data_IF_624502452275
#
_entry.id   IF_624502452275
#
_cell.length_a   1.000
_cell.length_b   1.000
_cell.length_c   1.000
_cell.angle_alpha   90.00
_cell.angle_beta   90.00
_cell.angle_gamma   90.00
#
_symmetry.space_group_name_H-M   'P 1'
#
loop_
_entity.id
_entity.type
_entity.pdbx_description
1 polymer ?
#
# COMPACT_ATOMS: atom_id res chain seq x y z
N UNK A 1 -8.90 0.02 15.05
CA UNK A 1 -7.46 0.33 14.90
C UNK A 1 -6.95 0.85 16.47
N UNK A 2 -5.58 0.12 16.40
CA UNK A 2 -5.20 0.27 18.60
C UNK A 2 -4.58 1.71 18.63
N UNK A 3 -4.58 1.82 19.62
CA UNK A 3 -4.26 3.34 20.55
C UNK A 3 -3.07 3.60 19.90
N UNK A 4 -2.23 3.17 20.08
CA UNK A 4 -0.72 3.23 18.92
C UNK A 4 -1.33 4.31 17.63
N UNK A 5 -1.31 3.35 16.74
CA UNK A 5 -2.14 3.56 15.56
C UNK A 5 -2.92 5.15 15.34
N UNK A 6 -4.06 5.01 16.36
CA UNK A 6 -5.12 6.33 16.61
C UNK A 6 -3.88 7.12 16.51
N UNK A 7 -3.13 7.72 17.54
CA UNK A 7 -1.86 8.16 18.56
C UNK A 7 -1.35 9.33 17.02
N UNK A 8 -0.31 8.03 16.24
CA UNK A 8 0.50 8.44 14.98
C UNK A 8 -0.83 9.31 13.94
N UNK A 9 -1.93 8.58 13.44
CA UNK A 9 -2.93 9.20 13.02
C UNK A 9 -3.02 10.65 13.42
N UNK A 10 -3.45 11.16 14.73
CA UNK A 10 -3.93 12.01 14.88
C UNK A 10 -2.46 13.20 14.66
N UNK A 11 -1.39 12.60 14.88
CA UNK A 11 0.42 13.28 14.93
C UNK A 11 -0.04 14.19 13.45
N UNK A 12 0.07 13.03 12.71
CA UNK A 12 0.48 12.99 10.88
C UNK A 12 -0.62 13.90 10.95
N UNK A 13 -1.71 13.83 11.07
CA UNK A 13 -2.81 14.87 10.44
C UNK A 13 -2.87 16.18 11.10
N UNK A 14 -2.43 16.60 12.11
CA UNK A 14 -2.08 18.04 12.76
C UNK A 14 -0.83 18.16 11.60
N UNK A 15 0.68 17.31 11.67
CA UNK A 15 1.73 17.89 11.11
C UNK A 15 1.09 18.30 9.49
N UNK A 16 0.73 17.71 9.09
CA UNK A 16 0.36 17.95 7.77
C UNK A 16 -1.13 18.84 7.21
N UNK A 17 -1.71 18.94 8.40
CA UNK A 17 -2.77 19.78 8.42
C UNK A 17 -3.86 19.36 7.32
N UNK A 18 -4.07 17.96 7.05
CA UNK A 18 -4.57 17.35 5.85
C UNK A 18 -5.39 16.23 6.38
N UNK A 19 -6.21 15.44 5.14
CA UNK A 19 -7.58 14.49 5.66
C UNK A 19 -6.27 13.41 5.52
N UNK A 20 -6.48 11.92 6.18
CA UNK A 20 -5.66 10.68 6.43
C UNK A 20 -6.74 9.61 5.81
N UNK A 21 -5.77 8.71 4.86
CA UNK A 21 -6.67 7.51 4.21
C UNK A 21 -5.75 6.37 5.45
N UNK A 22 -6.19 5.94 6.51
CA UNK A 22 -5.70 4.91 7.23
C UNK A 22 -5.77 3.47 6.14
N UNK A 23 -5.36 2.41 7.08
CA UNK A 23 -5.37 1.42 6.32
C UNK A 23 -6.75 0.74 6.71
N UNK A 24 -6.77 -0.10 5.75
CA UNK A 24 -8.29 -0.66 5.71
C UNK A 24 -8.34 -2.03 5.63
N UNK A 25 -9.44 -3.05 6.10
CA UNK A 25 -9.29 -4.20 5.57
C UNK A 25 -9.24 -5.23 7.05
N UNK A 26 -8.95 -6.62 6.85
CA UNK A 26 -8.80 -8.23 8.20
C UNK A 26 -7.70 -7.34 8.62
N UNK A 27 -7.85 -7.12 10.05
CA UNK A 27 -6.57 -6.53 10.74
C UNK A 27 -5.78 -8.49 11.33
N UNK A 28 -6.58 -9.30 10.68
CA UNK A 28 -5.65 -10.49 11.14
C UNK A 28 -5.55 -10.94 9.39
N UNK A 29 -5.25 -10.45 8.76
CA UNK A 29 -5.22 -10.75 7.46
C UNK A 29 -3.31 -11.92 7.18
N UNK A 30 -3.43 -12.66 6.20
CA UNK A 30 -2.46 -13.05 5.75
C UNK A 30 -1.55 -12.34 4.71
N UNK A 31 -2.14 -11.17 3.90
CA UNK A 31 -1.82 -10.66 3.08
C UNK A 31 -2.09 -9.49 3.18
N UNK A 32 -1.10 -8.63 2.81
CA UNK A 32 -1.43 -6.97 2.94
C UNK A 32 -0.71 -6.58 1.83
N UNK A 33 -1.41 -5.63 1.23
CA UNK A 33 -1.24 -4.69 0.15
C UNK A 33 -1.29 -3.38 1.04
N UNK A 34 0.41 -2.82 0.09
CA UNK A 34 0.72 -2.07 0.39
C UNK A 34 1.32 -0.76 -1.31
N UNK A 35 0.61 0.08 -1.21
CA UNK A 35 0.33 1.58 -2.45
C UNK A 35 1.44 2.13 -2.20
N UNK A 36 1.68 3.03 -2.97
CA UNK A 36 2.12 4.09 -2.93
C UNK A 36 1.69 5.33 -2.37
N UNK A 37 0.90 6.03 -2.50
CA UNK A 37 -0.40 7.28 -1.63
C UNK A 37 -2.04 7.01 -1.91
N UNK A 38 -2.85 7.26 -0.98
CA UNK A 38 -4.25 7.48 -1.65
C UNK A 38 -4.42 8.65 -2.70
N UNK A 39 -5.07 8.17 -3.81
CA UNK A 39 -6.25 9.16 -4.70
C UNK A 39 -7.11 9.89 -4.12
N UNK A 40 -7.41 10.46 -4.79
CA UNK A 40 -8.44 11.77 -4.42
C UNK A 40 -9.84 10.61 -4.07
N UNK A 41 -10.44 10.16 -4.18
CA UNK A 41 -11.70 9.33 -3.78
C UNK A 41 -11.53 8.42 -2.75
N UNK A 42 -10.38 7.53 -2.48
CA UNK A 42 -9.31 6.82 -1.21
C UNK A 42 -9.59 8.69 0.05
N UNK A 43 -8.87 9.19 -0.28
CA UNK A 43 -9.38 10.54 1.21
C UNK A 43 -10.65 11.06 1.19
N UNK A 44 -11.61 10.69 0.51
CA UNK A 44 -12.81 11.07 0.84
C UNK A 44 -13.84 10.48 1.42
N UNK A 45 -13.22 9.08 0.71
CA UNK A 45 -13.92 7.81 1.54
C UNK A 45 -13.56 7.37 2.68
N UNK A 46 -12.27 7.47 3.05
CA UNK A 46 -11.66 6.47 3.65
C UNK A 46 -10.86 4.94 4.01
N UNK A 47 -11.37 4.82 1.96
CA UNK A 47 -11.41 3.38 2.08
C UNK A 47 -10.34 3.12 0.43
N UNK A 48 -8.96 2.61 1.07
CA UNK A 48 -8.03 2.56 0.12
C UNK A 48 -8.44 1.76 -1.23
N UNK A 49 -8.36 2.07 -1.98
CA UNK A 49 -8.73 1.57 -3.99
C UNK A 49 -10.01 1.84 -4.32
N UNK A 50 -10.93 2.93 -3.39
CA UNK A 50 -12.11 2.97 -4.22
C UNK A 50 -12.17 3.27 -5.19
N UNK A 51 -11.43 4.16 -5.74
CA UNK A 51 -11.22 4.89 -6.93
C UNK A 51 -10.97 4.12 -7.98
N UNK A 52 -10.85 4.90 -9.47
CA UNK A 52 -10.98 3.65 -10.68
C UNK A 52 -9.84 2.94 -10.56
N UNK A 53 -8.63 2.97 -10.46
CA UNK A 53 -7.60 2.10 -10.21
C UNK A 53 -8.27 0.96 -9.21
N UNK A 54 -8.59 0.90 -8.91
CA UNK A 54 -9.66 0.01 -7.38
C UNK A 54 -10.17 -0.98 -7.95
N UNK A 55 -11.27 -0.84 -8.93
CA UNK A 55 -11.64 -1.63 -10.05
C UNK A 55 -10.74 -2.64 -10.55
N UNK A 56 -10.10 -2.23 -10.82
CA UNK A 56 -9.35 -3.29 -11.37
C UNK A 56 -8.61 -3.77 -10.57
N UNK A 57 -7.87 -3.02 -9.67
CA UNK A 57 -7.44 -4.15 -8.49
C UNK A 57 -8.69 -5.18 -8.22
N UNK A 58 -9.80 -4.79 -7.95
CA UNK A 58 -10.93 -5.73 -7.56
C UNK A 58 -10.89 -7.14 -8.78
N UNK A 59 -10.60 -6.51 -9.86
CA UNK A 59 -10.65 -7.56 -11.30
C UNK A 59 -9.58 -8.59 -11.03
N UNK A 60 -8.46 -7.90 -10.27
CA UNK A 60 -7.49 -9.05 -10.26
C UNK A 60 -7.24 -10.21 -9.26
N UNK A 61 -7.98 -9.39 -8.07
CA UNK A 61 -8.33 -10.46 -7.02
C UNK A 61 -9.36 -11.00 -7.47
N UNK A 62 -10.38 -10.52 -8.37
CA UNK A 62 -11.43 -11.95 -8.73
C UNK A 62 -10.93 -12.81 -9.20
N UNK A 63 -9.62 -12.51 -10.44
CA UNK A 63 -9.02 -13.79 -10.95
C UNK A 63 -8.10 -14.57 -10.50
N UNK A 64 -7.88 -14.83 -9.15
CA UNK A 64 -6.82 -15.54 -7.68
C UNK A 64 -7.61 -15.70 -7.02
N UNK A 65 -9.31 -15.82 -7.27
CA UNK A 65 -9.89 -15.86 -6.22
C UNK A 65 -9.62 -15.48 -4.71
N UNK A 66 -9.28 -14.61 -4.27
CA UNK A 66 -9.09 -14.01 -3.38
C UNK A 66 -9.80 -12.58 -3.08
N UNK A 67 -11.13 -12.64 -1.86
CA UNK A 67 -11.68 -12.12 -1.90
C UNK A 67 -10.84 -10.82 -1.34
N UNK A 68 -11.80 -9.33 -1.08
CA UNK A 68 -11.66 -8.26 -0.77
C UNK A 68 -11.40 -8.07 1.33
N UNK A 69 -12.58 -8.81 1.19
CA UNK A 69 -12.56 -8.92 3.21
C UNK A 69 -11.37 -10.09 3.92
N UNK A 70 -10.73 -10.95 3.01
CA UNK A 70 -9.77 -11.01 3.58
C UNK A 70 -8.39 -10.83 3.52
N UNK A 71 -7.91 -9.84 2.50
CA UNK A 71 -6.47 -8.78 2.82
C UNK A 71 -7.18 -7.27 3.99
N UNK A 72 -5.23 -7.09 4.01
CA UNK A 72 -5.56 -5.70 4.48
C UNK A 72 -4.70 -4.71 3.57
N UNK A 73 -5.33 -3.59 2.53
CA UNK A 73 -4.94 -2.32 2.46
C UNK A 73 -4.64 -1.15 2.76
N UNK A 74 -3.07 -0.80 2.56
CA UNK A 74 -2.66 0.27 2.78
C UNK A 74 -1.36 1.00 2.24
N UNK A 75 -1.07 1.92 2.35
CA UNK A 75 -0.25 2.95 1.65
C UNK A 75 1.28 3.46 2.07
N UNK A 76 1.82 4.04 1.73
CA UNK A 76 3.46 4.17 2.24
C UNK A 76 2.57 5.58 3.33
N UNK A 77 2.66 6.13 2.51
CA UNK A 77 1.87 7.32 2.84
C UNK A 77 0.35 7.82 2.81
N UNK A 78 0.01 8.11 3.69
CA UNK A 78 -1.40 8.17 4.19
C UNK A 78 -2.25 9.62 3.71
N UNK A 79 -1.77 10.18 3.21
CA UNK A 79 -2.10 11.28 2.83
C UNK A 79 -2.17 11.52 0.63
N UNK A 80 -2.64 12.27 0.25
CA UNK A 80 -2.66 12.84 -0.78
C UNK A 80 -1.93 13.75 -1.29
N UNK A 81 -0.35 13.86 -1.52
CA UNK A 81 0.58 14.89 -2.18
C UNK A 81 -0.68 15.17 -3.50
N UNK A 82 0.12 16.61 -4.02
CA UNK A 82 -1.11 17.13 -5.07
C UNK A 82 -0.35 17.20 -6.09
N UNK A 83 -0.99 16.76 -7.59
CA UNK A 83 -0.24 16.19 -8.02
C UNK A 83 1.13 16.05 -8.56
N UNK A 84 1.93 15.14 -7.54
CA UNK A 84 3.05 14.77 -7.73
C UNK A 84 3.30 13.46 -6.79
N UNK A 85 4.55 12.57 -6.87
CA UNK A 85 4.68 11.77 -5.76
C UNK A 85 5.12 12.05 -4.42
N UNK A 86 4.85 11.37 -3.61
CA UNK A 86 4.98 11.73 -2.20
C UNK A 86 6.42 11.95 -2.22
N UNK A 87 7.02 12.56 -1.60
CA UNK A 87 8.52 13.35 -1.61
C UNK A 87 9.35 12.40 -0.17
N UNK A 88 10.21 12.68 0.29
CA UNK A 88 11.49 11.97 1.22
C UNK A 88 10.63 12.03 2.16
N UNK A 89 10.79 13.47 2.81
CA UNK A 89 10.07 13.91 4.06
C UNK A 89 8.49 13.43 4.43
N UNK A 90 7.89 13.21 3.07
CA UNK A 90 6.50 13.18 3.59
C UNK A 90 6.48 11.10 3.94
N UNK A 91 7.31 10.35 3.12
CA UNK A 91 7.63 9.21 3.42
C UNK A 91 8.07 8.98 4.68
N UNK A 92 8.90 9.36 5.33
CA UNK A 92 9.63 9.53 6.31
C UNK A 92 8.75 9.87 7.54
N UNK A 93 7.76 10.51 7.35
CA UNK A 93 7.00 11.27 8.62
C UNK A 93 5.76 9.71 8.69
N UNK A 94 5.61 9.10 7.72
CA UNK A 94 4.83 7.90 7.24
C UNK A 94 4.89 6.64 7.74
N UNK A 95 6.36 6.33 7.69
CA UNK A 95 7.11 5.11 8.23
C UNK A 95 6.74 4.62 9.32
N UNK A 96 6.44 5.17 10.24
CA UNK A 96 5.80 4.67 11.82
C UNK A 96 4.55 4.25 11.65
N UNK A 97 3.42 5.07 10.62
CA UNK A 97 2.59 4.45 11.08
C UNK A 97 2.29 2.91 10.45
N UNK A 98 3.33 3.00 9.04
CA UNK A 98 2.91 2.13 8.12
C UNK A 98 3.40 0.85 9.07
N UNK A 99 4.82 0.98 9.65
CA UNK A 99 5.23 -0.08 10.68
C UNK A 99 4.21 -0.32 11.49
N UNK A 100 3.17 0.02 12.35
CA UNK A 100 2.53 -0.29 13.41
C UNK A 100 1.35 -0.60 12.78
N UNK A 101 0.68 -0.39 11.38
CA UNK A 101 -0.06 -1.45 11.15
C UNK A 101 0.48 -2.78 10.81
N UNK A 102 1.49 -2.72 10.09
CA UNK A 102 2.19 -4.23 9.50
C UNK A 102 2.00 -5.41 10.95
N UNK A 103 3.15 -4.70 11.84
CA UNK A 103 3.00 -4.98 13.47
C UNK A 103 1.98 -5.16 14.30
N UNK A 104 0.36 -4.62 13.70
CA UNK A 104 -0.70 -5.09 14.23
C UNK A 104 -1.72 -5.99 13.88
N UNK A 105 -1.04 -5.98 11.98
CA UNK A 105 -1.54 -7.47 11.44
C UNK A 105 -0.85 -8.64 11.14
N UNK A 106 -0.01 -8.53 11.17
CA UNK A 106 1.60 -9.44 11.88
C UNK A 106 1.20 -10.33 9.78
N UNK A 107 1.95 -9.58 8.99
CA UNK A 107 1.16 -10.46 7.93
C UNK A 107 2.60 -11.88 7.51
N UNK A 108 1.95 -12.45 6.37
CA UNK A 108 3.15 -13.41 5.97
C UNK A 108 3.52 -13.10 4.45
N UNK A 109 2.69 -12.54 3.50
CA UNK A 109 3.11 -12.20 2.62
C UNK A 109 2.48 -10.87 2.92
N UNK A 110 3.35 -9.17 2.32
CA UNK A 110 3.37 -8.23 1.80
C UNK A 110 3.46 -8.05 0.80
N UNK A 111 2.50 -7.53 -0.12
CA UNK A 111 2.30 -7.10 -1.94
C UNK A 111 2.76 -5.67 -2.16
N UNK A 112 3.81 -5.16 -2.59
CA UNK A 112 4.03 -3.95 -2.93
C UNK A 112 3.35 -3.51 -4.09
N UNK A 113 2.54 -2.33 -4.19
CA UNK A 113 1.87 -2.06 -5.59
C UNK A 113 2.75 -0.59 -5.61
N UNK A 114 3.54 -0.55 -7.21
CA UNK A 114 4.29 0.46 -7.29
C UNK A 114 5.56 0.48 -6.63
N UNK A 115 5.94 1.74 -7.19
CA UNK A 115 7.86 1.93 -7.08
C UNK A 115 7.69 2.66 -5.52
N UNK A 116 6.99 3.36 -4.70
CA UNK A 116 7.32 3.34 -3.44
C UNK A 116 7.04 2.97 -2.81
N UNK A 117 6.14 1.98 -3.30
CA UNK A 117 5.51 0.67 -1.83
C UNK A 117 7.07 -0.28 -1.97
N UNK A 118 7.72 -0.90 -3.02
CA UNK A 118 8.72 -1.66 -3.40
C UNK A 118 10.06 -0.38 -2.72
N UNK A 119 10.02 0.72 -3.16
CA UNK A 119 11.58 1.18 -2.30
C UNK A 119 11.64 1.47 -0.93
N UNK A 120 10.09 1.26 0.15
CA UNK A 120 10.35 0.92 1.39
C UNK A 120 10.99 -0.32 1.94
N UNK A 121 10.98 -1.35 1.07
CA UNK A 121 11.42 -2.59 1.55
C UNK A 121 13.10 -3.10 1.08
N UNK A 122 12.73 -2.45 -0.59
CA UNK A 122 13.95 -2.65 -1.17
C UNK A 122 14.63 -1.62 -2.12
N UNK A 123 14.99 -0.69 -1.32
CA UNK A 123 15.05 0.81 -1.85
C UNK A 123 16.12 0.64 -2.96
N UNK A 124 17.25 -0.16 -3.59
CA UNK A 124 17.97 -0.07 -4.52
C UNK A 124 17.51 -0.91 -6.09
N UNK A 125 16.19 -1.87 -5.90
CA UNK A 125 15.40 -2.57 -6.91
C UNK A 125 14.22 -1.55 -7.92
N UNK A 126 14.25 -1.83 -8.86
CA UNK A 126 13.49 -1.32 -9.78
C UNK A 126 12.68 -2.31 -9.94
N UNK A 127 10.89 -1.74 -9.97
CA UNK A 127 10.05 -2.82 -10.43
C UNK A 127 10.26 -3.63 -11.61
N UNK A 128 10.64 -2.90 -12.81
CA UNK A 128 11.09 -3.65 -13.93
C UNK A 128 11.65 -5.17 -13.59
N UNK A 129 12.65 -5.00 -12.52
CA UNK A 129 13.72 -6.07 -12.43
C UNK A 129 12.91 -7.36 -11.27
N UNK A 130 11.98 -7.05 -10.67
CA UNK A 130 11.63 -7.66 -9.76
C UNK A 130 10.10 -7.71 -9.83
N UNK A 131 9.34 -7.36 -10.94
CA UNK A 131 7.52 -6.95 -10.31
C UNK A 131 7.75 -9.21 -10.85
N UNK A 132 6.86 -9.50 -9.91
CA UNK A 132 6.16 -10.98 -9.85
C UNK A 132 7.15 -12.35 -9.01
N UNK A 133 7.95 -11.44 -8.61
CA UNK A 133 9.28 -12.42 -8.10
C UNK A 133 8.89 -12.05 -6.53
N UNK A 134 9.32 -13.51 -5.46
CA UNK A 134 9.60 -13.07 -4.15
C UNK A 134 10.57 -13.28 -3.59
N UNK A 135 10.54 -12.47 -2.36
CA UNK A 135 11.38 -11.91 -1.13
C UNK A 135 11.20 -12.05 -0.01
N UNK A 136 12.40 -13.41 0.65
CA UNK A 136 12.11 -13.44 1.95
C UNK A 136 12.93 -12.10 2.58
N UNK A 137 12.09 -11.54 3.62
CA UNK A 137 12.52 -10.42 4.17
C UNK A 137 12.14 -10.48 5.74
N UNK A 138 13.24 -10.06 6.45
CA UNK A 138 12.97 -9.40 8.13
C UNK A 138 12.90 -8.12 8.11
N UNK A 139 12.10 -7.09 8.29
CA UNK A 139 11.84 -5.82 8.05
C UNK A 139 10.96 -5.42 9.32
N UNK A 140 10.53 -4.30 10.05
CA UNK A 140 9.71 -4.10 10.87
C UNK A 140 9.59 -4.66 12.01
N UNK A 141 10.84 -5.54 12.14
CA UNK A 141 10.60 -6.56 13.27
C UNK A 141 9.59 -8.13 13.04
N UNK A 142 9.30 -7.95 11.65
CA UNK A 142 8.54 -9.15 10.99
C UNK A 142 9.26 -9.71 10.17
N UNK A 143 8.91 -11.58 9.89
CA UNK A 143 8.96 -12.13 8.76
C UNK A 143 8.30 -12.49 8.09
N UNK A 144 8.40 -12.17 6.85
CA UNK A 144 7.23 -12.15 5.52
C UNK A 144 7.91 -12.51 4.36
N UNK A 145 7.00 -12.52 3.16
CA UNK A 145 7.16 -12.61 2.24
C UNK A 145 7.07 -11.63 1.56
N UNK A 146 8.11 -10.52 0.59
CA UNK A 146 7.69 -9.55 -0.41
C UNK A 146 7.30 -10.38 -1.59
N UNK A 147 6.36 -9.48 -1.65
CA UNK A 147 5.99 -9.74 -3.83
C UNK A 147 5.78 -8.02 -4.00
N UNK A 148 6.80 -7.81 -4.74
CA UNK A 148 6.67 -6.49 -5.55
C UNK A 148 5.86 -6.64 -7.06
N UNK A 149 4.66 -5.48 -6.94
CA UNK A 149 4.09 -5.69 -8.24
C UNK A 149 4.08 -3.91 -8.84
N UNK A 150 3.36 -4.36 -10.24
CA UNK A 150 3.17 -2.70 -10.57
C UNK A 150 2.14 -2.23 -10.32
N UNK A 151 1.88 -1.11 -9.95
CA UNK A 151 0.84 -0.61 -9.60
C UNK A 151 -0.41 -0.55 -10.76
N UNK A 152 -1.96 -0.85 -9.91
CA UNK A 152 -2.85 -1.31 -11.02
C UNK A 152 -3.29 0.02 -11.63
N UNK A 153 -2.83 1.27 -11.17
CA UNK A 153 -3.21 2.53 -12.31
C UNK A 153 -1.57 2.62 -13.51
N UNK A 154 -1.02 2.11 -13.42
CA UNK A 154 0.09 1.82 -14.66
C UNK A 154 -1.01 1.22 -15.70
N UNK A 155 -1.75 0.39 -15.61
CA UNK A 155 -2.85 -0.63 -16.73
C UNK A 155 -3.35 0.30 -17.37
N UNK A 156 -4.01 1.67 -16.50
CA UNK A 156 -4.76 2.31 -17.10
C UNK A 156 -4.18 3.87 -18.16
N UNK A 157 -2.84 3.46 -17.89
CA UNK A 157 -2.50 4.44 -18.19
C UNK A 157 -1.46 4.02 -19.87
N UNK A 158 -1.28 2.78 -19.69
CA UNK A 158 -0.61 2.36 -20.29
C UNK A 158 -0.90 0.47 -20.77
N UNK A 159 -2.52 0.70 -21.63
CA UNK A 159 -3.37 -0.91 -22.22
C UNK A 159 -1.78 -1.84 -22.12
N UNK A 160 -0.80 -1.82 -22.70
CA UNK A 160 0.39 -2.98 -22.89
C UNK A 160 0.68 -3.45 -21.22
N UNK A 161 0.43 -2.67 -20.33
CA UNK A 161 0.52 -3.07 -18.93
C UNK A 161 -0.46 -4.30 -18.34
N UNK A 162 -1.85 -4.40 -19.18
CA UNK A 162 -2.58 -5.02 -18.49
C UNK A 162 -2.25 -6.19 -18.27
N UNK A 163 -1.74 -6.97 -19.57
CA UNK A 163 -1.47 -8.70 -19.57
C UNK A 163 -0.43 -9.20 -18.38
N UNK A 164 0.68 -8.03 -18.42
CA UNK A 164 1.68 -8.34 -17.36
C UNK A 164 1.27 -8.10 -15.43
N UNK A 165 -0.47 -7.71 -15.23
CA UNK A 165 -0.78 -7.27 -14.42
C UNK A 165 -1.65 -8.76 -13.77
N UNK A 166 -2.03 -9.28 -14.79
CA UNK A 166 -3.11 -10.84 -15.11
C UNK A 166 -1.82 -11.84 -14.76
#
# INVERSE_FOLDING_TARGET
>A
MSAPINALLQQLSAHFNCALAPGWGHTAADIVFVADAPGKREIETGEPFSGVSGRFFDELLASIALPRDEIYLTNVVKFRPQGRDPNRQEIAACRGLLQAELQAVRPRIVVTLGRIGLNEFLPLMKISQVHGQDFRLQAHGLDFTLFPLYHPAAAMHNGKMRPLLK
#
